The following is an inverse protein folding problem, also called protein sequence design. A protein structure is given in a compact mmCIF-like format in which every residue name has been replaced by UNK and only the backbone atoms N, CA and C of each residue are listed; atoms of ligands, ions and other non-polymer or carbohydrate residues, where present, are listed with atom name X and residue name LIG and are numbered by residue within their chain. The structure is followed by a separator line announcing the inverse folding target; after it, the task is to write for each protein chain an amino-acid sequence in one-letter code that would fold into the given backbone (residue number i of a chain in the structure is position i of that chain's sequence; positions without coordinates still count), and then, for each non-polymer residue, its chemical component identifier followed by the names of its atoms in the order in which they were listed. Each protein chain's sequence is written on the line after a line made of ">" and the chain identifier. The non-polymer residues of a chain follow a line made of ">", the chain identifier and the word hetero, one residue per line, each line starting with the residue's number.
data_IF_887616042740
#
_entry.id   IF_887616042740
#
_cell.length_a   1.000
_cell.length_b   1.000
_cell.length_c   1.000
_cell.angle_alpha   90.00
_cell.angle_beta   90.00
_cell.angle_gamma   90.00
#
_symmetry.space_group_name_H-M   'P 1'
#
loop_
_entity.id
_entity.type
_entity.pdbx_description
1 polymer ?
#
# COMPACT_ATOMS: atom_id res chain seq x y z
N UNK A 1 -13.09 7.47 2.58
CA UNK A 1 -13.44 6.02 2.26
C UNK A 1 -11.44 5.65 2.42
N UNK A 2 -10.83 5.13 3.44
CA UNK A 2 -9.76 4.90 3.36
C UNK A 2 -9.22 3.06 3.22
N UNK A 3 -8.22 2.77 2.18
CA UNK A 3 -8.13 1.64 2.16
C UNK A 3 -6.76 1.40 2.91
N UNK A 4 -7.05 0.23 3.83
CA UNK A 4 -5.82 -0.12 4.46
C UNK A 4 -5.10 -1.26 4.23
N UNK A 5 -3.74 -0.57 3.72
CA UNK A 5 -3.34 -2.44 3.03
C UNK A 5 -2.15 -3.07 4.26
N UNK A 6 -2.35 -3.88 4.60
CA UNK A 6 -1.63 -4.78 5.10
C UNK A 6 -0.57 -5.78 4.47
N UNK A 7 0.54 -5.38 5.05
CA UNK A 7 1.80 -5.83 4.75
C UNK A 7 1.60 -6.95 5.96
N UNK A 8 2.51 -8.45 5.28
CA UNK A 8 2.95 -9.28 6.33
C UNK A 8 4.18 -9.15 7.61
N UNK A 9 4.69 -7.96 7.12
CA UNK A 9 5.52 -7.03 8.27
C UNK A 9 5.02 -5.86 8.26
N UNK A 10 4.14 -5.32 9.69
CA UNK A 10 3.97 -3.74 10.05
C UNK A 10 3.14 -2.64 9.39
N UNK A 11 1.96 -2.45 9.63
CA UNK A 11 0.78 -1.85 8.96
C UNK A 11 1.69 -0.24 9.12
N UNK A 12 1.93 0.13 7.60
CA UNK A 12 1.77 1.70 7.34
C UNK A 12 0.07 1.92 6.57
N UNK A 13 -0.39 2.65 7.53
CA UNK A 13 -1.83 3.24 7.32
C UNK A 13 -1.47 4.25 6.42
N UNK A 14 -1.50 4.25 4.78
CA UNK A 14 -0.98 5.17 3.48
C UNK A 14 -2.02 5.48 2.96
N UNK A 15 -1.94 6.22 1.88
CA UNK A 15 -2.46 7.20 1.09
C UNK A 15 -1.93 6.23 -0.11
N UNK A 16 -3.42 5.84 -0.96
CA UNK A 16 -2.70 5.55 -2.08
C UNK A 16 -2.52 6.21 -3.47
N UNK A 17 -1.28 7.29 -4.10
CA UNK A 17 -0.83 7.83 -4.97
C UNK A 17 -1.25 7.56 -6.20
N UNK A 18 -0.60 6.08 -6.75
CA UNK A 18 -1.05 5.67 -8.02
C UNK A 18 -0.88 3.77 -7.85
N UNK A 19 -1.35 3.50 -9.12
CA UNK A 19 -1.35 1.94 -9.14
C UNK A 19 -0.97 1.57 -10.54
N UNK A 20 -0.27 0.54 -10.51
CA UNK A 20 0.34 -0.09 -12.01
C UNK A 20 -0.43 -1.57 -11.89
N UNK A 21 -0.20 -2.05 -13.30
CA UNK A 21 -0.12 -3.83 -13.28
C UNK A 21 0.12 -4.35 -12.41
N UNK A 22 1.39 -4.31 -11.63
CA UNK A 22 1.99 -5.02 -10.64
C UNK A 22 2.24 -4.63 -9.64
N UNK A 23 2.61 -3.28 -9.23
CA UNK A 23 2.91 -2.41 -8.15
C UNK A 23 1.53 -1.32 -7.93
N UNK A 24 1.86 -0.64 -6.72
CA UNK A 24 0.92 0.25 -6.02
C UNK A 24 2.01 1.33 -5.26
N UNK A 25 1.62 3.05 -5.80
CA UNK A 25 2.53 3.32 -4.95
C UNK A 25 1.55 4.29 -3.81
N UNK A 26 2.50 4.09 -2.39
CA UNK A 26 1.94 4.19 -1.05
C UNK A 26 2.46 5.65 -0.49
N UNK A 27 2.10 6.53 0.16
CA UNK A 27 2.14 8.12 0.20
C UNK A 27 2.08 7.61 2.08
N UNK A 28 3.47 7.51 2.60
CA UNK A 28 2.84 7.40 4.16
C UNK A 28 3.88 8.38 5.02
N UNK A 29 3.47 9.34 5.86
CA UNK A 29 4.61 10.22 6.33
C UNK A 29 5.44 11.19 5.38
N UNK A 30 4.59 11.44 4.51
CA UNK A 30 5.81 12.37 3.24
C UNK A 30 6.64 11.20 2.75
N UNK A 31 6.71 9.82 3.12
CA UNK A 31 7.72 9.31 2.40
C UNK A 31 6.57 8.07 1.58
N UNK A 32 7.48 8.30 0.13
CA UNK A 32 6.33 7.22 -0.84
C UNK A 32 7.77 5.79 -0.60
N UNK A 33 6.45 4.61 -0.82
CA UNK A 33 6.50 3.24 -0.87
C UNK A 33 6.10 2.63 -2.29
N UNK A 34 7.07 1.93 -2.74
CA UNK A 34 6.62 0.87 -3.67
C UNK A 34 5.90 -0.16 -3.39
N UNK A 35 4.95 -0.66 -3.62
CA UNK A 35 4.49 -1.74 -3.13
C UNK A 35 4.25 -2.82 -4.41
N UNK A 36 5.02 -3.61 -4.30
CA UNK A 36 4.20 -5.30 -5.62
C UNK A 36 3.11 -5.72 -4.68
N UNK A 37 2.32 -5.75 -6.01
CA UNK A 37 0.90 -6.91 -5.27
C UNK A 37 1.14 -8.09 -4.87
N UNK A 38 2.53 -8.42 -5.36
CA UNK A 38 2.98 -10.29 -5.02
C UNK A 38 3.36 -10.19 -3.39
N UNK A 39 3.67 -9.06 -2.38
CA UNK A 39 4.14 -8.85 -1.02
C UNK A 39 2.65 -8.42 -0.44
N UNK A 40 1.08 -8.21 -1.12
CA UNK A 40 -0.06 -7.69 -0.50
C UNK A 40 -0.72 -8.79 -0.34
N UNK A 41 -1.01 -9.14 1.10
CA UNK A 41 -1.98 -10.46 1.46
C UNK A 41 -3.06 -10.26 1.57
N UNK A 42 -3.52 -8.85 1.98
CA UNK A 42 -4.68 -8.59 2.40
C UNK A 42 -5.17 -6.69 2.08
N UNK A 43 -6.47 -6.70 1.20
CA UNK A 43 -7.05 -5.79 0.85
C UNK A 43 -8.46 -5.51 1.87
N UNK A 44 -8.29 -4.80 2.61
CA UNK A 44 -9.77 -4.51 3.23
C UNK A 44 -10.30 -2.89 2.55
N UNK A 45 -11.51 -2.90 2.55
CA UNK A 45 -12.35 -1.83 1.90
C UNK A 45 -13.05 -1.03 3.15
#
# INVERSE_FOLDING_TARGET
>A
MTLHIYFSFATPSGIIRGYDTFSILIEFEGKQQLVYKHAISTIRF
#
